data_IF_314563426506
#
_entry.id   IF_314563426506
#
_cell.length_a   1.000
_cell.length_b   1.000
_cell.length_c   1.000
_cell.angle_alpha   90.00
_cell.angle_beta   90.00
_cell.angle_gamma   90.00
#
_symmetry.space_group_name_H-M   'P 1'
#
loop_
_entity.id
_entity.type
_entity.pdbx_description
1 polymer ?
#
# COMPACT_ATOMS: atom_id res chain seq x y z
N UNK A 1 -5.51 -0.85 -0.26
CA UNK A 1 -6.14 -0.77 1.17
C UNK A 1 -5.80 -2.46 1.41
N UNK A 2 -5.60 -2.98 2.47
CA UNK A 2 -5.45 -4.04 3.46
C UNK A 2 -6.73 -4.70 3.33
N UNK A 3 -7.01 -6.02 3.81
CA UNK A 3 -8.30 -6.55 3.74
C UNK A 3 -9.50 -6.09 5.36
N UNK A 4 -8.43 -5.27 6.13
CA UNK A 4 -9.16 -5.07 6.97
C UNK A 4 -10.00 -3.61 6.55
N UNK A 5 -9.57 -2.98 5.54
CA UNK A 5 -10.33 -1.66 5.09
C UNK A 5 -10.86 -1.71 3.83
N UNK A 6 -10.85 -2.67 3.16
CA UNK A 6 -11.78 -3.17 2.00
C UNK A 6 -11.78 -4.24 2.03
N UNK A 7 -13.13 -5.34 1.38
CA UNK A 7 -13.30 -6.72 1.36
C UNK A 7 -13.66 -6.76 -0.11
N UNK A 8 -13.44 -6.59 -1.57
CA UNK A 8 -13.96 -6.48 -2.85
C UNK A 8 -14.31 -7.97 -2.99
N UNK A 9 -14.37 -8.86 -2.98
CA UNK A 9 -15.09 -10.26 -2.66
C UNK A 9 -16.71 -9.99 -2.37
N UNK A 10 -17.03 -9.05 -1.09
CA UNK A 10 -18.13 -8.46 -0.71
C UNK A 10 -18.44 -7.50 -1.61
N UNK A 11 -17.89 -7.03 -2.75
CA UNK A 11 -18.15 -5.76 -3.94
C UNK A 11 -18.55 -6.43 -5.03
N UNK A 12 -18.64 -7.95 -5.18
CA UNK A 12 -18.54 -9.02 -6.15
C UNK A 12 -17.25 -9.64 -6.86
N UNK A 13 -16.03 -9.02 -6.79
CA UNK A 13 -14.98 -9.54 -6.97
C UNK A 13 -14.75 -10.96 -6.79
N UNK A 14 -14.39 -12.07 -7.87
CA UNK A 14 -14.02 -13.43 -8.20
C UNK A 14 -13.13 -13.50 -7.01
N UNK A 15 -11.95 -12.97 -7.42
CA UNK A 15 -10.55 -13.32 -6.56
C UNK A 15 -10.02 -11.90 -5.99
N UNK A 16 -8.89 -12.15 -5.11
CA UNK A 16 -7.96 -11.00 -4.04
C UNK A 16 -6.79 -11.32 -3.92
N UNK A 17 -6.38 -10.27 -4.77
CA UNK A 17 -4.59 -10.86 -4.55
C UNK A 17 -4.35 -10.16 -3.64
N UNK A 18 -3.53 -10.39 -2.52
CA UNK A 18 -2.45 -9.58 -1.97
C UNK A 18 -1.13 -9.54 -1.68
N UNK A 19 -0.13 -8.66 -2.35
CA UNK A 19 1.26 -9.23 -1.42
C UNK A 19 1.57 -9.08 -0.14
N UNK A 20 1.44 -10.08 0.68
CA UNK A 20 1.92 -10.25 2.45
C UNK A 20 3.04 -9.64 2.61
N UNK A 21 3.89 -9.02 1.72
CA UNK A 21 4.66 -8.08 2.42
C UNK A 21 4.50 -6.90 3.00
N UNK A 22 3.54 -6.80 2.60
CA UNK A 22 3.15 -5.44 2.94
C UNK A 22 2.45 -5.04 4.20
N UNK A 23 1.17 -4.77 4.34
CA UNK A 23 0.48 -4.02 5.29
C UNK A 23 0.37 -5.50 6.26
N UNK A 24 -0.27 -6.97 5.76
CA UNK A 24 -0.58 -7.81 6.36
C UNK A 24 0.40 -8.64 6.56
N UNK A 25 2.01 -8.59 6.99
CA UNK A 25 3.05 -8.67 7.10
C UNK A 25 3.43 -7.63 8.37
N UNK A 26 3.49 -6.48 7.52
CA UNK A 26 3.27 -5.21 8.09
C UNK A 26 4.90 -5.35 9.20
N UNK A 27 6.28 -5.61 8.79
CA UNK A 27 7.24 -5.72 9.87
C UNK A 27 8.55 -5.93 9.04
N UNK A 28 8.54 -5.84 7.25
CA UNK A 28 9.32 -5.90 6.37
C UNK A 28 10.45 -6.70 6.36
N UNK A 29 10.41 -8.19 6.90
CA UNK A 29 10.72 -8.74 6.70
C UNK A 29 10.46 -10.43 6.51
N UNK A 30 9.38 -10.28 5.81
CA UNK A 30 9.26 -11.20 4.87
C UNK A 30 8.34 -11.27 3.41
N UNK A 31 8.59 -12.07 2.45
CA UNK A 31 7.98 -11.77 1.19
C UNK A 31 6.77 -12.88 1.27
N UNK A 32 5.65 -12.77 0.16
CA UNK A 32 4.62 -13.70 0.11
C UNK A 32 3.32 -12.95 -0.31
N UNK A 33 2.51 -13.82 -1.13
CA UNK A 33 1.52 -12.92 -1.71
C UNK A 33 0.40 -14.22 -1.47
N UNK A 34 -0.62 -13.67 -1.47
CA UNK A 34 -1.70 -14.62 -1.63
C UNK A 34 -2.99 -14.32 -2.20
N UNK A 35 -3.68 -15.40 -2.74
CA UNK A 35 -5.25 -14.95 -3.98
C UNK A 35 -6.21 -15.80 -3.08
N UNK A 36 -7.25 -15.36 -2.91
CA UNK A 36 -8.27 -15.47 -2.30
C UNK A 36 -9.42 -15.31 -3.15
N UNK A 37 -9.88 -16.45 -3.10
CA UNK A 37 -11.08 -16.98 -4.06
C UNK A 37 -12.56 -16.88 -3.70
N UNK A 38 -13.43 -16.00 -3.92
CA UNK A 38 -14.54 -16.35 -4.26
C UNK A 38 -15.33 -17.44 -4.22
N UNK A 39 -14.89 -18.16 -4.76
CA UNK A 39 -15.64 -19.63 -5.16
C UNK A 39 -15.11 -20.61 -4.95
N UNK A 40 -15.15 -22.01 -4.75
CA UNK A 40 -14.63 -23.22 -5.00
C UNK A 40 -14.15 -23.72 -5.95
N UNK A 41 -15.08 -23.00 -7.05
CA UNK A 41 -14.72 -23.49 -8.99
C UNK A 41 -13.20 -22.31 -8.98
N UNK A 42 -12.95 -21.25 -8.99
CA UNK A 42 -11.78 -20.74 -8.66
C UNK A 42 -10.79 -20.67 -8.15
N UNK A 43 -10.92 -21.45 -6.46
CA UNK A 43 -9.98 -21.97 -6.10
C UNK A 43 -9.35 -23.62 -6.17
N UNK A 44 -10.08 -23.91 -6.86
CA UNK A 44 -9.51 -25.03 -7.55
C UNK A 44 -8.94 -25.15 -8.93
N UNK A 45 -9.05 -23.75 -9.39
CA UNK A 45 -8.49 -23.38 -10.73
C UNK A 45 -7.26 -22.72 -10.29
N UNK A 46 -6.78 -22.08 -9.06
CA UNK A 46 -5.92 -21.24 -8.67
C UNK A 46 -4.77 -21.99 -8.05
N UNK A 47 -5.61 -23.62 -7.40
CA UNK A 47 -4.51 -24.43 -6.58
C UNK A 47 -4.24 -24.97 -7.26
N UNK A 48 -4.36 -25.50 -8.60
CA UNK A 48 -3.75 -26.37 -9.84
C UNK A 48 -2.91 -25.74 -10.16
N UNK A 49 -3.32 -24.44 -10.45
CA UNK A 49 -2.10 -24.08 -11.12
C UNK A 49 -0.64 -23.62 -10.10
N UNK A 50 -0.31 -23.55 -9.39
CA UNK A 50 0.07 -22.95 -8.10
C UNK A 50 1.08 -24.34 -7.86
N UNK A 51 -0.26 -25.34 -7.47
CA UNK A 51 0.94 -26.83 -7.61
C UNK A 51 1.76 -27.17 -8.68
N UNK A 52 1.31 -26.87 -9.98
CA UNK A 52 1.91 -26.90 -11.02
C UNK A 52 3.24 -25.75 -11.24
N UNK A 53 3.33 -24.95 -10.37
CA UNK A 53 4.28 -23.76 -11.02
C UNK A 53 5.15 -23.92 -9.60
N UNK A 54 4.86 -24.77 -8.86
CA UNK A 54 5.37 -24.54 -7.52
C UNK A 54 5.80 -23.24 -6.25
N UNK A 55 4.67 -22.61 -6.70
CA UNK A 55 4.58 -20.72 -5.74
C UNK A 55 4.12 -21.16 -4.74
N UNK A 56 4.56 -22.29 -3.61
CA UNK A 56 4.01 -22.21 -2.32
C UNK A 56 5.08 -21.48 -1.45
N UNK A 57 4.18 -21.09 -0.51
CA UNK A 57 4.87 -20.40 0.84
C UNK A 57 5.73 -21.01 1.50
N UNK A 58 6.77 -21.10 2.23
CA UNK A 58 7.69 -21.64 3.25
C UNK A 58 6.83 -21.17 4.54
N UNK A 59 6.89 -22.57 5.46
CA UNK A 59 6.14 -22.70 6.99
C UNK A 59 6.33 -21.59 7.81
N UNK A 60 7.86 -21.00 7.47
CA UNK A 60 8.27 -20.33 8.56
C UNK A 60 7.89 -18.71 8.11
N UNK A 61 8.00 -18.47 6.67
CA UNK A 61 7.32 -17.22 6.16
C UNK A 61 5.65 -16.87 6.77
N UNK A 62 5.50 -18.14 6.34
CA UNK A 62 3.30 -18.05 6.44
C UNK A 62 3.44 -17.63 8.33
N UNK A 63 4.50 -17.95 9.17
CA UNK A 63 4.32 -18.02 10.90
C UNK A 63 4.95 -16.85 10.71
N UNK A 64 5.61 -15.84 10.50
CA UNK A 64 6.18 -14.53 10.62
C UNK A 64 4.46 -13.73 9.88
N UNK A 65 4.61 -14.06 8.94
CA UNK A 65 2.85 -13.31 8.21
C UNK A 65 1.76 -13.46 9.44
N UNK A 66 1.35 -14.60 10.01
CA UNK A 66 0.30 -14.74 11.27
C UNK A 66 0.79 -14.16 12.62
N UNK A 67 1.82 -13.96 12.48
CA UNK A 67 2.54 -12.71 14.15
C UNK A 67 2.00 -11.51 13.75
N UNK A 68 2.56 -11.05 12.13
CA UNK A 68 2.04 -9.70 11.85
C UNK A 68 0.64 -9.23 12.08
N UNK A 69 -0.12 -9.92 11.29
CA UNK A 69 -1.74 -9.93 10.95
C UNK A 69 -2.65 -9.73 12.68
N UNK A 70 -1.80 -9.98 13.43
CA UNK A 70 -2.46 -9.97 15.25
C UNK A 70 -2.60 -8.55 15.39
N UNK A 71 -1.35 -7.72 14.72
CA UNK A 71 -1.47 -6.24 15.13
C UNK A 71 -2.01 -5.51 13.37
N UNK A 72 -2.26 -6.05 12.51
CA UNK A 72 -2.94 -5.59 11.64
C UNK A 72 -4.02 -4.21 12.36
N UNK A 73 -4.86 -4.73 12.85
CA UNK A 73 -6.19 -3.52 13.26
C UNK A 73 -5.64 -2.49 13.78
N UNK A 74 -4.73 -2.68 15.05
CA UNK A 74 -3.90 -1.55 15.44
C UNK A 74 -3.23 -0.79 14.67
N UNK A 75 -2.07 -1.09 13.82
CA UNK A 75 -0.93 -0.98 13.19
C UNK A 75 -1.99 0.03 12.17
N UNK A 76 -3.25 -0.39 11.82
CA UNK A 76 -4.17 0.39 10.61
C UNK A 76 -4.29 1.40 10.99
N UNK A 77 -4.96 1.86 12.13
CA UNK A 77 -5.59 2.41 12.75
C UNK A 77 -4.57 3.99 13.12
N UNK A 78 -3.42 3.46 13.70
CA UNK A 78 -2.53 4.60 14.12
C UNK A 78 -1.53 4.88 12.36
N UNK A 79 -1.97 3.79 11.53
CA UNK A 79 -1.14 4.51 10.24
C UNK A 79 -2.08 5.48 9.49
N UNK A 80 -3.60 5.42 9.62
CA UNK A 80 -4.46 6.07 8.76
C UNK A 80 -4.44 7.55 9.49
N UNK A 81 -4.56 7.27 10.86
CA UNK A 81 -4.58 8.36 11.71
C UNK A 81 -3.39 9.55 11.55
N UNK A 82 -2.31 9.19 11.61
CA UNK A 82 -1.17 9.68 10.89
C UNK A 82 -1.06 9.99 9.52
N UNK A 83 -1.52 9.08 8.22
CA UNK A 83 -1.37 9.62 7.39
C UNK A 83 -2.89 10.74 6.99
N UNK A 84 -3.92 10.53 7.54
CA UNK A 84 -5.25 12.01 7.61
C UNK A 84 -4.19 13.16 7.82
N UNK A 85 -3.25 13.28 9.18
CA UNK A 85 -2.54 14.14 9.58
C UNK A 85 -1.62 15.02 8.63
N UNK A 86 -0.74 14.15 8.17
CA UNK A 86 0.45 14.41 7.08
C UNK A 86 -0.37 14.65 5.88
N UNK A 87 -1.47 14.06 5.39
CA UNK A 87 -2.11 14.57 4.04
C UNK A 87 -2.40 15.79 3.90
N UNK A 88 -3.44 15.99 5.49
CA UNK A 88 -4.34 17.57 5.54
C UNK A 88 -2.77 18.85 5.55
N UNK A 89 -1.76 18.57 6.62
CA UNK A 89 -0.53 19.33 6.02
C UNK A 89 0.20 19.16 5.00
N UNK A 90 0.32 18.99 4.66
CA UNK A 90 0.93 18.38 3.05
C UNK A 90 0.00 19.48 2.36
N UNK A 91 -1.49 19.56 1.97
CA UNK A 91 -2.31 19.79 1.21
C UNK A 91 -2.27 21.53 1.52
N UNK A 92 -1.56 21.94 2.32
CA UNK A 92 -1.41 23.24 3.23
C UNK A 92 -0.38 23.70 2.61
N UNK A 93 0.87 22.77 2.47
CA UNK A 93 2.56 23.65 2.83
C UNK A 93 2.43 24.11 1.20
N UNK A 94 2.88 25.34 0.79
CA UNK A 94 3.37 25.97 -0.21
C UNK A 94 4.39 25.62 -1.03
N UNK A 95 5.07 24.60 -0.51
CA UNK A 95 6.23 24.48 -1.23
C UNK A 95 5.33 22.76 -1.72
N UNK A 96 4.28 22.65 -1.02
CA UNK A 96 3.43 21.20 -1.97
C UNK A 96 2.80 21.99 -3.23
N UNK A 97 2.38 21.12 -4.02
CA UNK A 97 2.20 21.30 -6.04
C UNK A 97 0.75 20.43 -5.69
N UNK A 98 0.31 19.36 -5.04
CA UNK A 98 -0.48 18.85 -5.03
C UNK A 98 -0.37 17.24 -3.97
N UNK A 99 -1.40 17.15 -3.75
CA UNK A 99 -1.62 15.35 -2.43
C UNK A 99 -2.75 14.79 -3.07
N UNK A 100 -2.00 13.63 -3.58
CA UNK A 100 -3.14 12.30 -3.41
C UNK A 100 -2.97 11.58 -2.47
N UNK A 101 -4.68 11.44 -1.97
CA UNK A 101 -4.83 10.64 -0.85
C UNK A 101 -6.45 10.67 -0.89
N UNK A 102 -6.57 9.40 -1.18
CA UNK A 102 -8.42 9.37 -0.94
C UNK A 102 -9.31 9.77 0.29
N UNK A 103 -8.79 10.27 1.77
CA UNK A 103 -9.22 10.81 2.36
C UNK A 103 -9.52 12.24 2.93
N UNK A 104 -8.99 12.83 1.78
CA UNK A 104 -8.93 14.43 1.43
C UNK A 104 -10.14 14.62 0.83
N UNK A 105 -11.33 15.67 0.89
CA UNK A 105 -12.25 15.94 1.00
C UNK A 105 -12.44 16.17 -1.00
N UNK A 106 -11.27 17.02 -1.57
CA UNK A 106 -10.96 17.40 -2.80
C UNK A 106 -10.53 16.03 -3.61
N UNK A 107 -9.96 14.96 -3.08
CA UNK A 107 -10.13 13.84 -4.19
C UNK A 107 -10.78 13.07 -4.72
N UNK A 108 -10.89 13.14 -5.94
CA UNK A 108 -12.19 12.61 -7.05
C UNK A 108 -13.10 11.85 -6.67
N UNK A 109 -12.49 10.61 -5.79
CA UNK A 109 -12.86 9.40 -5.76
C UNK A 109 -13.36 9.31 -4.20
N UNK A 110 -13.15 10.60 -3.29
CA UNK A 110 -13.68 10.57 -2.01
C UNK A 110 -14.68 9.68 -1.58
N UNK A 111 -15.65 10.30 -2.41
CA UNK A 111 -17.06 9.88 -1.95
C UNK A 111 -17.24 8.46 -2.36
N UNK A 112 -16.34 8.35 -3.33
CA UNK A 112 -16.44 6.19 -3.50
C UNK A 112 -15.34 5.62 -2.79
N UNK A 113 -14.44 6.17 -1.68
CA UNK A 113 -13.34 5.59 -1.06
C UNK A 113 -14.77 5.43 0.44
N UNK A 114 -15.05 6.79 0.61
CA UNK A 114 -16.28 6.40 1.81
C UNK A 114 -17.17 5.24 1.66
N UNK A 115 -18.27 5.48 0.77
CA UNK A 115 -19.07 3.74 0.33
C UNK A 115 -18.52 2.55 0.09
N UNK A 116 -17.23 2.79 0.02
CA UNK A 116 -16.60 1.25 -0.22
C UNK A 116 -15.89 0.42 0.49
N UNK A 117 -14.91 1.57 1.10
CA UNK A 117 -13.84 1.43 2.12
C UNK A 117 -14.29 1.62 3.60
N UNK A 118 -13.90 1.11 4.48
CA UNK A 118 -13.55 1.19 6.22
C UNK A 118 -12.90 1.74 6.87
N UNK A 119 -12.18 2.65 5.69
CA UNK A 119 -11.07 3.11 6.07
C UNK A 119 -10.23 3.42 4.51
N UNK A 120 -9.69 5.41 4.72
CA UNK A 120 -8.70 5.30 3.26
C UNK A 120 -7.06 5.16 3.31
N UNK A 121 -6.64 3.74 4.52
CA UNK A 121 -5.43 3.77 4.61
C UNK A 121 -4.47 4.69 4.63
N UNK A 122 -3.01 4.32 4.55
CA UNK A 122 -1.76 5.13 4.42
C UNK A 122 -0.97 5.18 3.40
N UNK A 123 -1.29 5.51 2.55
CA UNK A 123 -0.80 6.00 0.97
C UNK A 123 -1.21 6.73 0.78
N UNK A 124 0.47 7.85 1.02
CA UNK A 124 -0.25 9.05 0.45
C UNK A 124 1.18 9.38 -0.69
N UNK A 125 0.42 9.96 -1.91
CA UNK A 125 1.77 10.66 -2.84
C UNK A 125 1.37 12.05 -2.91
N UNK A 126 2.30 12.92 -3.49
CA UNK A 126 2.64 14.16 -3.37
C UNK A 126 3.31 14.87 -4.54
N UNK A 127 2.92 16.30 -4.88
CA UNK A 127 4.20 16.73 -5.89
C UNK A 127 4.88 17.90 -4.91
N UNK A 128 5.97 18.09 -5.03
CA UNK A 128 6.48 19.32 -4.68
C UNK A 128 6.78 20.16 -5.65
N UNK A 129 7.05 21.57 -5.29
CA UNK A 129 7.81 22.52 -5.95
C UNK A 129 8.91 22.11 -7.06
N UNK A 130 9.23 22.75 -7.85
CA UNK A 130 10.78 22.41 -8.37
C UNK A 130 11.40 20.98 -8.98
N UNK A 131 10.07 20.45 -9.06
CA UNK A 131 10.02 18.73 -9.88
C UNK A 131 10.99 18.09 -8.83
N UNK A 132 11.91 17.43 -10.09
CA UNK A 132 13.24 16.53 -9.38
C UNK A 132 13.81 17.20 -8.10
N UNK A 133 14.23 18.31 -8.69
CA UNK A 133 15.11 18.28 -7.41
C UNK A 133 14.27 18.75 -6.13
N UNK A 134 13.78 19.12 -6.10
CA UNK A 134 13.18 19.88 -5.04
C UNK A 134 12.77 18.08 -4.10
N UNK A 135 11.96 16.98 -5.15
CA UNK A 135 11.49 15.63 -4.30
C UNK A 135 12.82 15.16 -3.32
N UNK A 136 14.36 15.52 -4.79
CA UNK A 136 16.00 14.76 -3.80
C UNK A 136 16.00 15.74 -2.76
N UNK A 137 16.00 16.75 -2.79
CA UNK A 137 16.32 17.60 -1.29
C UNK A 137 15.13 17.68 -0.61
N UNK A 138 13.55 17.26 -0.86
CA UNK A 138 13.66 16.26 0.67
C UNK A 138 13.36 15.35 1.24
N UNK A 139 13.79 14.26 0.00
CA UNK A 139 14.15 13.50 0.92
C UNK A 139 15.42 13.03 0.95
N UNK A 140 16.04 13.87 1.19
CA UNK A 140 18.02 13.74 2.09
C UNK A 140 17.57 14.65 3.37
N UNK A 141 16.35 15.66 3.42
CA UNK A 141 16.25 16.34 4.34
C UNK A 141 15.47 15.54 5.73
N UNK A 142 14.89 14.44 5.23
CA UNK A 142 13.73 13.97 6.23
C UNK A 142 14.77 13.01 7.33
N UNK A 143 14.12 12.88 8.72
CA UNK A 143 15.37 12.55 9.68
C UNK A 143 14.49 10.90 10.21
N UNK A 144 13.22 10.98 9.83
CA UNK A 144 12.46 10.09 10.41
C UNK A 144 11.72 8.85 9.55
N UNK A 145 11.69 9.06 8.12
CA UNK A 145 11.20 9.10 6.91
C UNK A 145 12.42 7.96 6.43
N UNK A 146 12.67 6.83 6.36
CA UNK A 146 13.52 5.97 5.19
C UNK A 146 13.32 6.11 3.99
N UNK A 147 14.57 6.25 3.20
CA UNK A 147 14.39 6.52 1.65
C UNK A 147 14.78 4.93 0.97
N UNK A 148 13.59 4.38 0.84
CA UNK A 148 13.67 3.13 0.70
C UNK A 148 12.28 2.42 -0.41
N UNK A 149 12.51 1.42 -0.93
CA UNK A 149 11.31 0.96 -1.76
C UNK A 149 10.41 -0.32 -0.81
N UNK A 150 9.19 -0.55 -1.40
CA UNK A 150 8.32 -1.53 -0.35
C UNK A 150 7.14 -0.51 0.12
N UNK A 151 6.27 -0.44 1.19
CA UNK A 151 5.38 -0.17 1.73
C UNK A 151 4.86 -0.93 3.15
N UNK A 152 3.99 -0.01 4.13
CA UNK A 152 3.21 -0.96 4.68
C UNK A 152 3.97 -1.49 5.60
N UNK A 153 4.87 -1.32 5.60
CA UNK A 153 5.75 -1.71 7.48
C UNK A 153 5.01 -1.35 8.36
N UNK A 154 5.79 -0.84 9.69
CA UNK A 154 5.87 -0.19 10.80
C UNK A 154 6.43 1.09 10.87
N UNK A 155 7.77 1.26 10.01
CA UNK A 155 8.67 2.17 9.52
C UNK A 155 8.31 3.54 8.19
N UNK A 156 8.08 4.28 8.23
CA UNK A 156 7.94 5.52 7.38
C UNK A 156 9.14 5.43 6.32
N UNK A 157 8.20 5.22 5.00
CA UNK A 157 9.02 4.80 3.70
C UNK A 157 8.61 6.15 2.70
N UNK A 158 9.88 6.80 2.22
CA UNK A 158 9.27 7.34 0.98
C UNK A 158 10.17 7.56 -0.07
N UNK A 159 10.02 7.26 -1.67
CA UNK A 159 10.39 6.97 -2.40
C UNK A 159 9.89 7.74 -3.67
N UNK A 160 10.76 8.29 -4.72
CA UNK A 160 10.48 8.70 -5.55
C UNK A 160 10.21 7.84 -6.67
N UNK A 161 8.56 7.54 -7.17
CA UNK A 161 8.42 6.49 -7.91
C UNK A 161 9.42 6.34 -9.70
N UNK A 162 9.20 7.74 -10.20
CA UNK A 162 9.99 8.02 -11.71
C UNK A 162 11.44 7.40 -11.73
N UNK A 163 11.92 7.15 -10.46
CA UNK A 163 13.71 6.93 -10.29
C UNK A 163 13.72 5.41 -9.73
N UNK A 164 12.93 5.52 -8.76
CA UNK A 164 13.28 4.01 -8.26
C UNK A 164 12.21 3.00 -8.80
N UNK A 165 11.04 2.67 -8.44
CA UNK A 165 9.72 1.74 -8.45
C UNK A 165 9.03 1.40 -10.05
N UNK A 166 8.93 2.85 -10.53
CA UNK A 166 8.46 2.70 -11.92
C UNK A 166 9.68 3.52 -13.33
N UNK A 167 10.68 3.08 -12.69
CA UNK A 167 12.18 2.75 -13.91
C UNK A 167 11.85 2.17 -14.96
N UNK A 168 11.14 1.33 -14.44
CA UNK A 168 11.14 0.46 -15.99
C UNK A 168 10.12 1.07 -16.84
N UNK A 169 9.07 1.63 -16.51
CA UNK A 169 8.34 2.59 -17.32
C UNK A 169 9.14 3.57 -18.36
N UNK A 170 8.29 3.61 -20.03
CA UNK A 170 8.74 4.47 -20.56
C UNK A 170 9.26 5.70 -20.31
N UNK A 171 9.00 6.86 -21.05
CA UNK A 171 9.20 8.12 -20.40
C UNK A 171 7.06 8.77 -20.70
N UNK A 172 6.46 7.95 -21.47
CA UNK A 172 5.58 8.16 -22.38
C UNK A 172 4.48 7.40 -21.21
N UNK A 173 4.90 6.41 -20.66
CA UNK A 173 3.88 5.86 -19.22
C UNK A 173 4.42 6.48 -17.91
N UNK A 174 5.61 7.21 -17.81
CA UNK A 174 5.82 7.48 -16.54
C UNK A 174 4.85 9.15 -16.27
#
# INVERSE_FOLDING_TARGET
ASPYLQRPLELGANLVVHSLTKYLNGHSDVLGGIIVAGSEEHFLQTRRVLSHLGGIMDPHQAWLILRGIRTLPLRMERAQDNAMRLATWLNQHPKVKWVCYPGLEDHPQHRLAVKQMDGFGAMISFGVRSGMEGGKTLMNHVRLITLAVSLGGVESLIEHPASMTHRGLSSEER
#
